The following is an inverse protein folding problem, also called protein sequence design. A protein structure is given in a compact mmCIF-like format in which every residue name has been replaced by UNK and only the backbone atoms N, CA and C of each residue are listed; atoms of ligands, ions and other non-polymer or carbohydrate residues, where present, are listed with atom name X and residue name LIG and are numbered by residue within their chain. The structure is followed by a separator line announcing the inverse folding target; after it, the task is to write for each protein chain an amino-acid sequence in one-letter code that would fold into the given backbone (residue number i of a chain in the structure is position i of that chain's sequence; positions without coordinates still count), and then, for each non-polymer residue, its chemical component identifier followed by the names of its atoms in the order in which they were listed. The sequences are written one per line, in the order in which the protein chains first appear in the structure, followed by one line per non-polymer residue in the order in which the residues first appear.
data_IF_171784712761
#
_entry.id   IF_171784712761
#
_cell.length_a   1.000
_cell.length_b   1.000
_cell.length_c   1.000
_cell.angle_alpha   90.00
_cell.angle_beta   90.00
_cell.angle_gamma   90.00
#
_symmetry.space_group_name_H-M   'P 1'
#
loop_
_entity.id
_entity.type
_entity.pdbx_description
1 polymer ?
#
# COMPACT_ATOMS: atom_id res chain seq x y z
N UNK A 1 -12.62 29.27 -18.15
CA UNK A 1 -12.47 28.12 -17.73
C UNK A 1 -11.32 28.06 -18.27
N UNK A 2 -10.64 27.41 -17.49
CA UNK A 2 -9.38 26.19 -17.60
C UNK A 2 -8.62 25.65 -16.07
N UNK A 3 -9.27 24.39 -16.01
CA UNK A 3 -9.23 23.08 -15.16
C UNK A 3 -7.89 22.90 -15.37
N UNK A 4 -6.47 22.88 -15.75
CA UNK A 4 -5.58 21.89 -16.02
C UNK A 4 -5.72 21.43 -14.55
N UNK A 5 -6.11 19.65 -14.48
CA UNK A 5 -6.02 18.73 -13.83
C UNK A 5 -4.56 18.22 -14.11
N UNK A 6 -3.89 19.01 -12.93
CA UNK A 6 -2.55 18.32 -12.60
C UNK A 6 -2.81 16.64 -12.17
N UNK A 7 -2.84 15.67 -13.15
CA UNK A 7 -2.64 14.31 -12.60
C UNK A 7 -1.48 14.19 -12.17
N UNK A 8 -1.70 13.95 -11.12
CA UNK A 8 -0.72 13.71 -10.04
C UNK A 8 -0.14 12.77 -10.35
N UNK A 9 1.53 12.47 -11.49
CA UNK A 9 2.31 11.47 -11.24
C UNK A 9 2.44 10.77 -10.16
N UNK A 10 1.63 10.01 -9.27
CA UNK A 10 1.88 9.08 -8.73
C UNK A 10 3.32 8.09 -9.15
N UNK A 11 3.91 7.92 -9.64
CA UNK A 11 5.28 6.89 -9.97
C UNK A 11 4.52 5.55 -8.99
N UNK A 12 4.24 5.08 -10.27
CA UNK A 12 4.03 3.90 -9.97
C UNK A 12 4.12 2.39 -8.88
N UNK A 13 3.97 2.85 -8.26
CA UNK A 13 4.01 2.25 -6.78
C UNK A 13 2.45 1.23 -7.17
N UNK A 14 2.22 0.10 -7.22
CA UNK A 14 0.76 -0.89 -6.92
C UNK A 14 1.32 -1.78 -5.81
N UNK A 15 0.11 -1.45 -4.90
CA UNK A 15 0.34 -2.64 -3.84
C UNK A 15 0.46 -3.95 -4.02
N UNK A 16 1.49 -4.50 -3.69
CA UNK A 16 1.90 -6.17 -4.29
C UNK A 16 0.40 -6.94 -3.80
N UNK A 17 -0.33 -6.81 -2.77
CA UNK A 17 -1.56 -7.82 -2.54
C UNK A 17 -2.82 -7.03 -3.17
N UNK A 18 -3.12 -5.88 -3.17
CA UNK A 18 -4.48 -5.81 -3.86
C UNK A 18 -4.17 -4.38 -5.32
N UNK A 19 -2.88 -4.50 -5.65
CA UNK A 19 -2.95 -3.90 -7.29
C UNK A 19 -3.05 -2.41 -6.89
N UNK A 20 -3.75 -1.77 -6.14
CA UNK A 20 -4.47 -0.61 -6.35
C UNK A 20 -2.69 0.82 -6.48
N UNK A 21 -3.01 1.46 -6.97
CA UNK A 21 -2.27 2.77 -6.91
C UNK A 21 -2.78 3.48 -5.88
N UNK A 22 -3.77 3.85 -6.11
CA UNK A 22 -4.77 5.22 -5.29
C UNK A 22 -4.73 4.42 -3.49
N UNK A 23 -3.01 4.90 -2.89
CA UNK A 23 -3.23 4.93 -1.56
C UNK A 23 -2.70 6.34 -1.25
N UNK A 24 -3.01 7.29 -0.24
CA UNK A 24 -2.20 7.95 0.59
C UNK A 24 -1.27 7.70 1.29
N UNK A 25 -0.98 6.52 1.58
CA UNK A 25 0.40 6.20 2.65
C UNK A 25 0.69 5.06 1.65
N UNK A 26 1.99 4.77 1.50
CA UNK A 26 2.92 3.09 1.56
C UNK A 26 3.11 2.65 2.34
N UNK A 27 3.43 1.53 2.51
CA UNK A 27 4.62 0.61 3.73
C UNK A 27 5.46 0.28 3.05
N UNK A 28 6.49 -0.29 3.63
CA UNK A 28 7.33 -1.72 2.84
C UNK A 28 7.33 -2.86 3.67
N UNK A 29 6.85 -4.10 3.08
CA UNK A 29 7.03 -5.23 3.91
C UNK A 29 8.03 -5.58 4.14
N UNK A 30 8.05 -6.02 5.44
CA UNK A 30 9.95 -6.06 6.22
C UNK A 30 10.70 -7.47 5.55
N UNK A 31 10.07 -8.09 4.43
CA UNK A 31 10.53 -9.61 4.59
C UNK A 31 11.06 -9.38 3.11
N UNK A 32 10.14 -8.87 2.50
CA UNK A 32 10.18 -8.63 0.67
C UNK A 32 10.02 -6.93 0.34
N UNK A 33 10.78 -6.60 -0.07
CA UNK A 33 11.02 -5.02 -0.75
C UNK A 33 9.69 -4.42 -1.71
N UNK A 34 8.49 -5.02 -1.35
CA UNK A 34 7.57 -4.89 -2.00
C UNK A 34 6.63 -4.15 -0.98
N UNK A 35 5.89 -3.24 -2.09
CA UNK A 35 5.27 -1.49 -1.29
C UNK A 35 3.60 -2.35 -0.97
N UNK A 36 3.22 -2.02 0.09
CA UNK A 36 2.04 -2.14 0.65
C UNK A 36 0.90 -0.91 0.82
N UNK A 37 -0.15 -1.08 0.23
CA UNK A 37 -0.98 -0.01 0.87
C UNK A 37 -1.11 0.26 2.35
N UNK A 38 -1.67 0.86 3.06
CA UNK A 38 -2.17 1.32 4.44
C UNK A 38 -3.65 0.22 4.90
N UNK A 39 -4.23 -0.15 4.05
CA UNK A 39 -5.26 -1.41 4.04
C UNK A 39 -4.29 -2.74 4.18
N UNK A 40 -3.61 -3.12 3.07
CA UNK A 40 -2.92 -4.54 3.18
C UNK A 40 -1.74 -4.18 4.45
N UNK A 41 -1.11 -3.19 4.67
CA UNK A 41 -0.40 -3.49 6.02
C UNK A 41 -1.35 -3.88 7.10
N UNK A 42 -2.12 -3.08 7.38
CA UNK A 42 -2.66 -3.22 8.87
C UNK A 42 -3.97 -4.54 8.46
N UNK A 43 -4.02 -5.42 7.55
CA UNK A 43 -4.61 -6.70 7.53
C UNK A 43 -3.42 -7.58 7.70
N UNK A 44 -1.91 -7.02 6.93
CA UNK A 44 -0.75 -8.35 7.60
C UNK A 44 -0.89 -8.53 9.12
N UNK A 45 -0.55 -7.07 9.49
CA UNK A 45 -0.42 -6.74 10.96
C UNK A 45 -1.10 -7.48 11.88
N UNK A 46 -2.51 -7.87 11.58
CA UNK A 46 -4.03 -8.26 12.21
C UNK A 46 -2.95 -10.01 12.11
N UNK A 47 -2.72 -10.11 11.17
CA UNK A 47 -2.32 -11.63 10.50
C UNK A 47 -1.19 -12.12 11.41
N UNK A 48 -0.41 -11.23 11.49
CA UNK A 48 0.93 -11.38 12.37
C UNK A 48 0.99 -11.82 13.70
N UNK A 49 -0.13 -10.63 14.33
CA UNK A 49 -0.35 -10.66 15.76
C UNK A 49 -1.65 -12.30 15.86
N UNK A 50 -2.10 -12.79 14.79
CA UNK A 50 -2.86 -14.26 15.35
C UNK A 50 -1.58 -15.25 15.25
N UNK A 51 -0.62 -15.10 14.16
CA UNK A 51 0.35 -16.22 13.94
C UNK A 51 1.16 -16.40 15.40
N UNK A 52 1.81 -15.17 16.00
CA UNK A 52 2.72 -14.96 16.86
C UNK A 52 2.18 -15.78 18.09
N UNK A 53 0.46 -15.89 17.89
CA UNK A 53 -0.35 -15.94 19.59
C UNK A 53 -0.78 -17.43 19.32
N UNK A 54 0.04 -18.12 18.42
CA UNK A 54 0.17 -20.00 18.48
C UNK A 54 1.03 -20.78 18.52
#
# INVERSE_FOLDING_TARGET
MWFKTFKRITQDRKCFTCKEAKTSMWYRHSIHEQYLCNSCYKKQQRIKSKINKN
#
